data_IF_682431960185
#
_entry.id   IF_682431960185
#
_cell.length_a   1.000
_cell.length_b   1.000
_cell.length_c   1.000
_cell.angle_alpha   90.00
_cell.angle_beta   90.00
_cell.angle_gamma   90.00
#
_symmetry.space_group_name_H-M   'P 1'
#
loop_
_entity.id
_entity.type
_entity.pdbx_description
1 polymer ?
#
# COMPACT_ATOMS: atom_id res chain seq x y z
N UNK A 1 -14.47 -30.73 3.16
CA UNK A 1 -16.10 -29.48 3.80
C UNK A 1 -15.20 -29.36 5.11
N UNK A 2 -14.92 -30.11 6.05
CA UNK A 2 -14.64 -29.09 7.74
C UNK A 2 -13.90 -28.19 7.72
N UNK A 3 -12.74 -28.04 6.75
CA UNK A 3 -11.78 -26.79 6.89
C UNK A 3 -12.74 -25.57 6.36
N UNK A 4 -13.16 -25.76 5.38
CA UNK A 4 -14.28 -24.47 4.47
C UNK A 4 -15.25 -24.17 6.05
N UNK A 5 -15.95 -24.92 6.52
CA UNK A 5 -16.92 -24.57 7.25
C UNK A 5 -16.21 -23.59 8.49
N UNK A 6 -14.79 -24.32 8.94
CA UNK A 6 -14.33 -23.65 9.93
C UNK A 6 -13.98 -22.07 9.21
N UNK A 7 -13.52 -22.03 8.14
CA UNK A 7 -12.61 -20.62 7.48
C UNK A 7 -13.87 -19.81 7.72
N UNK A 8 -14.66 -20.00 7.09
CA UNK A 8 -15.77 -19.25 7.46
C UNK A 8 -16.55 -18.94 8.41
N UNK A 9 -16.89 -19.55 9.61
CA UNK A 9 -16.98 -19.32 11.07
C UNK A 9 -16.10 -18.67 11.46
N UNK A 10 -15.12 -18.34 10.75
CA UNK A 10 -13.81 -17.61 11.81
C UNK A 10 -13.56 -16.58 11.21
N UNK A 11 -13.94 -16.19 9.95
CA UNK A 11 -13.69 -15.06 9.01
C UNK A 11 -15.05 -14.25 9.24
N UNK A 12 -16.30 -15.06 8.53
CA UNK A 12 -17.55 -14.36 8.18
C UNK A 12 -18.02 -13.01 8.78
N UNK A 13 -18.13 -12.95 10.53
CA UNK A 13 -18.61 -12.10 11.57
C UNK A 13 -17.64 -10.66 11.00
N UNK A 14 -16.61 -11.14 10.89
CA UNK A 14 -15.56 -9.75 10.64
C UNK A 14 -15.66 -9.16 9.08
N UNK A 15 -16.23 -9.73 8.26
CA UNK A 15 -16.03 -9.47 6.86
C UNK A 15 -17.84 -8.80 6.68
N UNK A 16 -18.68 -9.02 7.26
CA UNK A 16 -19.65 -8.94 7.59
C UNK A 16 -20.11 -7.56 8.02
N UNK A 17 -19.24 -7.06 8.62
CA UNK A 17 -19.28 -5.78 9.69
C UNK A 17 -18.19 -4.39 8.63
N UNK A 18 -17.27 -5.40 8.15
CA UNK A 18 -16.31 -4.61 6.88
C UNK A 18 -17.48 -4.39 5.82
N UNK A 19 -18.06 -4.87 5.31
CA UNK A 19 -18.84 -5.40 4.16
C UNK A 19 -20.66 -4.07 4.44
N UNK A 20 -20.90 -3.98 5.72
CA UNK A 20 -21.85 -3.51 6.71
C UNK A 20 -21.23 -1.68 6.47
N UNK A 21 -20.17 -1.86 6.95
CA UNK A 21 -19.90 -0.45 6.61
C UNK A 21 -19.47 0.46 4.94
N UNK A 22 -18.53 -0.58 3.94
CA UNK A 22 -18.24 -0.36 3.06
C UNK A 22 -19.91 0.25 2.40
N UNK A 23 -21.06 -0.76 2.38
CA UNK A 23 -22.03 -0.50 1.76
C UNK A 23 -22.88 1.03 1.61
N UNK A 24 -22.92 1.86 2.96
CA UNK A 24 -23.09 3.05 3.03
C UNK A 24 -21.97 4.03 2.65
N UNK A 25 -20.36 3.52 2.44
CA UNK A 25 -19.40 4.16 2.58
C UNK A 25 -19.65 4.55 0.66
N UNK A 26 -19.57 3.47 -0.10
CA UNK A 26 -20.21 3.25 -1.29
C UNK A 26 -20.83 4.15 -2.10
N UNK A 27 -22.31 4.44 -1.51
CA UNK A 27 -22.99 4.87 -1.89
C UNK A 27 -22.51 6.85 -1.48
N UNK A 28 -22.02 6.80 -0.28
CA UNK A 28 -21.91 8.24 0.15
C UNK A 28 -21.17 8.47 -0.51
N UNK A 29 -19.85 7.87 -0.99
CA UNK A 29 -19.25 8.21 -1.91
C UNK A 29 -19.38 8.96 -3.34
N UNK A 30 -20.03 8.50 -3.96
CA UNK A 30 -20.55 8.41 -5.24
C UNK A 30 -21.59 10.01 -5.22
N UNK A 31 -22.09 10.09 -3.83
CA UNK A 31 -23.20 11.63 -3.56
C UNK A 31 -21.74 12.52 -3.33
N UNK A 32 -20.49 12.00 -2.38
CA UNK A 32 -19.93 13.26 -2.25
C UNK A 32 -18.69 12.42 -2.86
N UNK A 33 -18.39 12.88 -4.18
CA UNK A 33 -17.08 12.53 -4.78
C UNK A 33 -15.66 12.89 -4.26
N UNK A 34 -15.43 14.21 -3.76
CA UNK A 34 -14.73 14.94 -3.50
C UNK A 34 -13.69 14.33 -2.25
N UNK A 35 -14.57 13.33 -1.68
CA UNK A 35 -13.92 12.48 -0.41
C UNK A 35 -13.85 11.47 -0.52
N UNK A 36 -14.57 10.50 -1.53
CA UNK A 36 -14.61 9.62 -2.29
C UNK A 36 -15.07 8.32 -1.06
N UNK A 37 -15.78 6.68 -1.54
CA UNK A 37 -15.98 6.14 -0.78
C UNK A 37 -14.84 5.30 0.64
N UNK A 38 -13.51 4.92 -0.70
CA UNK A 38 -12.44 4.68 0.46
C UNK A 38 -11.99 5.57 1.81
N UNK A 39 -12.32 6.69 1.42
CA UNK A 39 -11.54 7.94 2.65
C UNK A 39 -13.12 7.77 4.04
N UNK A 40 -14.12 7.77 3.27
CA UNK A 40 -15.41 7.35 4.02
C UNK A 40 -15.15 6.01 4.78
N UNK A 41 -14.58 5.09 4.50
CA UNK A 41 -14.54 3.82 4.90
C UNK A 41 -13.83 3.65 5.72
N UNK A 42 -12.45 4.08 5.51
CA UNK A 42 -11.08 4.40 6.49
C UNK A 42 -11.59 5.18 7.89
N UNK A 43 -12.27 6.22 7.68
CA UNK A 43 -12.71 7.21 8.57
C UNK A 43 -13.87 6.58 9.62
N UNK A 44 -15.14 5.96 9.33
CA UNK A 44 -15.94 5.09 9.72
C UNK A 44 -15.05 4.84 10.52
N UNK A 45 -14.43 3.55 9.95
CA UNK A 45 -13.93 2.06 11.01
C UNK A 45 -13.03 3.10 11.77
N UNK A 46 -12.62 3.86 11.78
CA UNK A 46 -11.12 4.67 12.61
C UNK A 46 -11.98 5.27 13.97
N UNK A 47 -13.35 5.72 13.77
CA UNK A 47 -14.49 6.14 14.33
C UNK A 47 -14.68 5.45 15.20
N UNK A 48 -15.47 4.00 14.65
CA UNK A 48 -15.88 2.51 15.64
C UNK A 48 -14.27 2.15 16.41
N UNK A 49 -13.29 2.10 16.09
CA UNK A 49 -11.99 2.31 16.82
C UNK A 49 -11.97 2.64 18.02
N UNK A 50 -12.54 3.93 18.01
CA UNK A 50 -12.24 5.02 19.39
C UNK A 50 -13.51 4.10 20.38
N UNK A 51 -14.46 3.63 20.13
CA UNK A 51 -15.66 3.32 20.97
C UNK A 51 -15.48 1.75 20.99
N UNK A 52 -14.88 1.14 20.05
CA UNK A 52 -14.52 -0.49 19.56
C UNK A 52 -13.72 -1.05 19.53
N UNK A 53 -12.76 -1.15 20.86
CA UNK A 53 -11.36 -1.45 21.20
C UNK A 53 -11.19 -2.57 20.62
N UNK A 54 -11.77 -4.26 21.85
CA UNK A 54 -11.80 -5.72 21.66
C UNK A 54 -12.66 -5.96 20.39
N UNK A 55 -11.91 -6.13 19.38
CA UNK A 55 -12.89 -6.65 18.09
C UNK A 55 -13.53 -8.48 18.22
N UNK A 56 -12.67 -8.93 18.99
CA UNK A 56 -13.12 -10.06 19.78
C UNK A 56 -12.81 -11.09 18.62
N UNK A 57 -14.29 -12.02 18.13
CA UNK A 57 -14.21 -12.49 17.02
C UNK A 57 -14.01 -12.31 15.64
N UNK A 58 -14.60 -10.90 16.00
CA UNK A 58 -14.70 -10.06 14.52
C UNK A 58 -13.00 -9.79 14.43
N UNK A 59 -12.13 -9.48 14.80
CA UNK A 59 -11.04 -9.28 14.84
C UNK A 59 -10.16 -9.95 13.45
N UNK A 60 -10.26 -11.54 13.30
CA UNK A 60 -9.24 -12.16 12.64
C UNK A 60 -10.17 -12.26 11.17
N UNK A 61 -11.68 -12.11 11.17
CA UNK A 61 -12.46 -11.28 9.69
C UNK A 61 -11.85 -10.21 9.41
N UNK A 62 -11.89 -9.16 10.07
CA UNK A 62 -11.00 -7.77 10.00
C UNK A 62 -9.79 -7.52 9.23
N UNK A 63 -8.89 -8.31 9.86
CA UNK A 63 -7.47 -9.03 9.23
C UNK A 63 -7.79 -9.47 7.91
N UNK A 64 -8.13 -10.52 7.96
CA UNK A 64 -8.50 -11.13 6.47
C UNK A 64 -9.24 -10.20 5.53
N UNK A 65 -9.86 -9.42 5.55
CA UNK A 65 -10.94 -8.63 5.19
C UNK A 65 -9.43 -7.25 4.24
N UNK A 66 -8.71 -6.88 5.87
CA UNK A 66 -7.39 -5.89 4.80
C UNK A 66 -6.72 -6.05 4.50
N UNK A 67 -5.92 -7.58 4.47
CA UNK A 67 -5.02 -8.26 3.70
C UNK A 67 -5.53 -8.74 2.35
N UNK A 68 -6.62 -10.24 2.57
CA UNK A 68 -6.75 -10.86 1.54
C UNK A 68 -7.63 -10.32 0.60
N UNK A 69 -8.64 -9.43 0.94
CA UNK A 69 -9.71 -9.31 0.20
C UNK A 69 -9.51 -8.54 -0.25
N UNK A 70 -8.40 -7.12 -0.27
CA UNK A 70 -7.44 -6.09 -0.86
C UNK A 70 -6.67 -6.86 -1.46
N UNK A 71 -5.77 -7.61 -1.67
CA UNK A 71 -5.15 -8.35 -2.78
C UNK A 71 -5.96 -9.04 -3.48
N UNK A 72 -7.30 -10.01 -3.48
CA UNK A 72 -8.34 -10.03 -4.51
C UNK A 72 -8.40 -8.77 -5.15
N UNK A 73 -8.86 -7.93 -4.64
CA UNK A 73 -9.24 -6.78 -5.01
C UNK A 73 -8.13 -6.12 -6.73
N UNK A 74 -7.30 -5.89 -6.34
CA UNK A 74 -5.78 -6.05 -6.94
C UNK A 74 -5.64 -6.73 -7.74
N UNK A 75 -5.94 -8.37 -7.88
CA UNK A 75 -5.94 -8.96 -8.94
C UNK A 75 -7.12 -8.21 -9.88
N UNK A 76 -8.13 -8.50 -9.43
CA UNK A 76 -9.46 -7.96 -10.33
C UNK A 76 -8.87 -6.93 -11.01
N UNK A 77 -8.61 -5.67 -10.17
CA UNK A 77 -7.78 -4.90 -10.89
C UNK A 77 -6.99 -5.49 -12.40
N UNK A 78 -6.09 -6.09 -12.28
CA UNK A 78 -5.32 -6.50 -13.94
C UNK A 78 -6.24 -7.06 -14.60
N UNK A 79 -7.47 -7.32 -14.26
CA UNK A 79 -8.41 -7.55 -15.68
C UNK A 79 -9.31 -6.34 -16.39
N UNK A 80 -8.59 -5.69 -16.27
CA UNK A 80 -9.06 -4.16 -16.84
C UNK A 80 -7.82 -3.72 -17.27
N UNK A 81 -6.64 -4.39 -17.63
CA UNK A 81 -5.43 -3.68 -17.85
C UNK A 81 -4.39 -4.40 -19.26
N UNK A 82 -4.25 -3.95 -20.29
CA UNK A 82 -3.04 -4.23 -20.52
C UNK A 82 -1.61 -4.21 -20.35
N UNK A 83 -1.05 -5.30 -20.52
CA UNK A 83 0.73 -5.72 -20.16
C UNK A 83 0.80 -5.12 -20.65
N UNK A 84 1.21 -4.16 -22.25
CA UNK A 84 2.03 -3.54 -22.45
C UNK A 84 1.64 -1.68 -21.53
N UNK A 85 0.38 -1.33 -21.44
CA UNK A 85 0.27 -0.14 -20.59
C UNK A 85 1.42 -0.89 -18.72
N UNK A 86 1.06 -1.61 -18.40
CA UNK A 86 1.82 -2.00 -17.48
C UNK A 86 3.41 -1.87 -17.21
N UNK A 87 4.08 -2.62 -18.62
CA UNK A 87 5.65 -2.64 -19.02
C UNK A 87 5.67 -1.24 -18.81
N UNK A 88 4.90 -0.19 -19.48
CA UNK A 88 5.13 1.02 -20.02
C UNK A 88 5.71 1.71 -18.91
N UNK A 89 4.16 1.86 -17.89
CA UNK A 89 4.37 2.61 -16.61
C UNK A 89 5.26 2.23 -15.63
N UNK A 90 5.43 0.90 -15.22
CA UNK A 90 6.86 0.38 -15.15
C UNK A 90 8.24 1.04 -15.50
N UNK A 91 8.18 0.77 -16.82
CA UNK A 91 9.44 1.61 -17.03
C UNK A 91 9.82 3.12 -16.74
N UNK A 92 8.34 3.88 -16.82
CA UNK A 92 8.09 5.58 -16.95
C UNK A 92 8.60 5.88 -15.37
N UNK A 93 8.41 4.89 -14.32
CA UNK A 93 8.30 5.25 -13.09
C UNK A 93 9.72 4.91 -12.00
N UNK A 94 10.11 3.80 -12.94
CA UNK A 94 11.67 3.25 -12.40
C UNK A 94 12.55 4.59 -12.03
N UNK A 95 12.85 5.47 -12.36
CA UNK A 95 14.19 6.84 -11.83
C UNK A 95 13.01 6.94 -10.84
N UNK A 96 11.87 7.07 -10.50
CA UNK A 96 11.26 7.96 -9.36
C UNK A 96 11.54 6.93 -8.93
N UNK A 97 11.14 5.53 -8.92
CA UNK A 97 11.18 4.41 -7.84
C UNK A 97 12.56 4.18 -7.36
N UNK A 98 13.74 4.24 -8.14
CA UNK A 98 14.89 4.61 -7.39
C UNK A 98 15.57 5.16 -6.66
N UNK A 99 15.42 6.48 -6.93
CA UNK A 99 15.88 7.59 -6.18
C UNK A 99 14.68 7.89 -4.94
N UNK A 100 13.19 7.58 -5.05
CA UNK A 100 12.71 7.52 -3.46
C UNK A 100 13.30 6.11 -3.09
N UNK A 101 13.76 5.34 -3.51
CA UNK A 101 13.99 4.47 -2.14
C UNK A 101 15.30 4.44 -1.92
N UNK A 102 16.27 5.35 -2.52
CA UNK A 102 17.57 5.88 -2.22
C UNK A 102 17.45 6.42 -1.13
N UNK A 103 16.79 7.42 -1.29
CA UNK A 103 16.22 8.89 -0.44
C UNK A 103 15.69 8.28 0.55
N UNK A 104 14.63 7.49 0.95
CA UNK A 104 14.39 6.79 2.64
C UNK A 104 15.59 6.16 2.61
N UNK A 105 16.37 5.36 2.46
CA UNK A 105 17.17 4.59 2.92
C UNK A 105 18.09 5.57 2.93
N UNK A 106 19.02 6.62 2.75
CA UNK A 106 19.99 7.52 3.01
C UNK A 106 19.22 8.15 4.09
N UNK A 107 17.81 9.06 4.14
CA UNK A 107 17.74 9.66 5.47
C UNK A 107 17.44 9.06 6.56
N UNK A 108 16.97 7.07 6.56
CA UNK A 108 17.12 6.36 7.46
C UNK A 108 18.78 6.32 8.27
N UNK A 109 19.79 5.86 7.36
CA UNK A 109 20.80 5.76 7.77
C UNK A 109 21.39 7.17 8.54
N UNK A 110 21.59 7.96 7.98
CA UNK A 110 22.07 9.38 8.48
C UNK A 110 20.97 10.01 9.63
N UNK A 111 19.48 9.57 9.93
CA UNK A 111 18.83 9.58 11.53
C UNK A 111 19.22 8.94 12.11
N UNK A 112 19.63 7.76 11.72
CA UNK A 112 19.88 6.49 12.88
C UNK A 112 21.34 7.20 13.85
N UNK A 113 21.75 7.33 12.84
CA UNK A 113 23.62 8.33 13.69
C UNK A 113 23.41 9.54 14.52
N UNK A 114 22.35 10.43 13.78
CA UNK A 114 22.48 12.18 14.37
C UNK A 114 21.21 11.68 15.33
N UNK A 115 20.06 10.94 15.44
CA UNK A 115 19.14 10.94 16.60
C UNK A 115 19.43 9.66 17.71
N UNK A 116 20.64 8.83 17.61
CA UNK A 116 20.96 8.09 18.13
C UNK A 116 20.04 6.87 18.34
N UNK A 117 18.87 6.63 16.82
CA UNK A 117 17.78 5.62 17.27
C UNK A 117 18.57 4.35 16.92
N UNK A 118 17.74 3.24 17.52
CA UNK A 118 18.39 1.97 17.39
C UNK A 118 18.50 1.94 15.93
N UNK A 119 19.76 0.72 15.41
CA UNK A 119 19.96 0.59 14.28
C UNK A 119 18.65 -0.74 13.21
N UNK A 120 18.28 -1.66 14.01
CA UNK A 120 17.12 -2.28 13.75
C UNK A 120 16.12 -1.22 13.36
N UNK A 121 15.58 -0.45 14.43
CA UNK A 121 14.22 0.20 14.10
C UNK A 121 14.60 0.97 12.98
N UNK A 122 15.83 1.91 13.31
CA UNK A 122 15.82 2.57 11.78
C UNK A 122 15.91 1.76 10.27
N UNK A 123 16.86 0.74 10.56
CA UNK A 123 16.26 0.12 9.22
C UNK A 123 15.19 -0.54 8.70
N UNK A 124 14.31 -1.17 9.88
CA UNK A 124 13.03 -1.42 9.16
C UNK A 124 12.19 0.12 8.63
N UNK A 125 12.24 1.03 9.77
CA UNK A 125 11.80 2.37 9.15
C UNK A 125 11.82 2.97 7.79
N UNK A 126 13.03 2.33 7.82
CA UNK A 126 13.65 2.79 6.11
C UNK A 126 13.14 2.04 5.06
N UNK A 127 13.41 0.81 5.29
CA UNK A 127 13.12 0.05 4.35
C UNK A 127 11.36 -0.08 4.00
N UNK A 128 10.79 0.27 5.29
CA UNK A 128 9.40 -0.08 5.06
C UNK A 128 9.16 1.46 4.08
N UNK A 129 9.56 2.78 4.59
CA UNK A 129 9.08 3.77 4.05
C UNK A 129 9.52 3.49 2.44
N UNK A 130 10.57 2.87 1.97
CA UNK A 130 11.17 3.02 0.58
C UNK A 130 10.72 1.75 -0.28
N UNK A 131 9.79 0.69 0.29
CA UNK A 131 9.47 -0.11 -0.51
C UNK A 131 8.03 -0.56 -0.27
N UNK A 132 7.17 -1.12 0.33
CA UNK A 132 6.14 -1.46 0.63
C UNK A 132 5.36 -1.66 2.04
N UNK A 133 5.31 -0.34 2.92
CA UNK A 133 5.52 -0.76 3.95
C UNK A 133 5.53 -1.66 5.50
N UNK A 134 4.76 -2.25 6.09
CA UNK A 134 4.79 -3.37 6.67
C UNK A 134 5.25 -4.62 5.94
N UNK A 135 4.88 -5.03 5.02
CA UNK A 135 5.14 -6.34 3.92
C UNK A 135 6.88 -6.00 3.56
N UNK A 136 7.54 -5.30 3.53
CA UNK A 136 8.70 -5.07 3.44
C UNK A 136 9.83 -5.52 4.78
N UNK A 137 8.71 -4.52 6.50
CA UNK A 137 9.27 -4.82 7.14
C UNK A 137 9.37 -6.61 7.93
N UNK A 138 8.36 -7.09 7.42
CA UNK A 138 7.92 -8.28 7.52
C UNK A 138 9.02 -9.19 7.22
N UNK A 139 9.91 -8.72 6.20
CA UNK A 139 10.81 -9.34 5.27
C UNK A 139 12.07 -8.83 5.53
N UNK A 140 12.26 -8.29 6.51
CA UNK A 140 13.67 -7.92 6.63
C UNK A 140 13.90 -7.96 7.96
N UNK A 141 13.11 -8.35 8.99
CA UNK A 141 12.87 -8.17 10.58
C UNK A 141 13.49 -9.55 10.52
N UNK A 142 13.60 -10.81 9.87
CA UNK A 142 14.17 -11.75 9.99
C UNK A 142 15.82 -11.57 10.06
N UNK A 143 16.09 -10.63 8.92
CA UNK A 143 17.71 -10.90 8.09
C UNK A 143 18.40 -9.94 9.34
N UNK A 144 17.87 -8.98 9.80
CA UNK A 144 18.47 -8.11 10.29
C UNK A 144 18.53 -8.72 12.22
N UNK A 145 17.69 -9.88 12.40
CA UNK A 145 17.44 -10.23 13.67
C UNK A 145 16.82 -9.33 14.54
N UNK A 146 15.64 -8.64 13.90
CA UNK A 146 15.21 -7.23 14.43
C UNK A 146 14.11 -8.27 15.75
N UNK A 147 14.13 -8.02 16.99
CA UNK A 147 12.81 -8.55 17.82
C UNK A 147 11.59 -7.85 17.66
N UNK A 148 10.17 -8.65 18.15
CA UNK A 148 9.21 -8.36 17.87
C UNK A 148 8.72 -6.76 18.26
N UNK A 149 9.20 -6.39 19.46
CA UNK A 149 9.10 -5.02 19.55
C UNK A 149 9.56 -3.98 18.86
N UNK A 150 10.48 -3.90 18.11
CA UNK A 150 10.77 -3.26 16.85
C UNK A 150 10.09 -3.23 15.84
N UNK A 151 9.85 -4.72 15.62
CA UNK A 151 9.01 -4.53 14.36
C UNK A 151 7.28 -4.27 14.32
N UNK A 152 7.09 -4.21 15.62
CA UNK A 152 5.73 -3.81 16.13
C UNK A 152 5.86 -2.12 15.78
N UNK A 153 6.76 -1.67 16.41
CA UNK A 153 7.58 0.14 16.54
C UNK A 153 7.16 0.64 15.39
N UNK A 154 8.18 -0.48 14.06
CA UNK A 154 8.62 -0.05 12.67
C UNK A 154 7.41 -0.23 12.23
N UNK A 155 6.85 -1.11 12.13
CA UNK A 155 5.24 -1.00 11.49
C UNK A 155 3.89 0.32 11.71
N UNK A 156 3.87 0.47 13.15
CA UNK A 156 3.36 1.31 13.71
C UNK A 156 3.51 2.73 13.14
N UNK A 157 4.71 2.84 12.92
CA UNK A 157 4.89 4.73 12.20
C UNK A 157 4.84 4.41 11.09
N UNK A 158 5.26 3.30 10.01
CA UNK A 158 4.68 3.54 8.45
C UNK A 158 3.37 3.16 8.14
N UNK A 159 2.35 2.62 9.52
CA UNK A 159 1.01 2.69 8.97
C UNK A 159 0.40 3.87 9.49
N UNK A 160 0.92 4.75 10.32
CA UNK A 160 0.47 6.05 10.49
C UNK A 160 0.98 6.91 9.76
N UNK A 161 1.74 7.01 9.09
CA UNK A 161 2.08 8.04 7.90
C UNK A 161 1.23 7.17 6.52
N UNK A 162 0.80 6.21 6.28
CA UNK A 162 -0.19 5.66 5.47
C UNK A 162 -1.22 6.32 5.55
N UNK A 163 -1.83 5.95 6.47
CA UNK A 163 -3.28 7.26 6.69
C UNK A 163 -3.14 8.16 6.40
N UNK A 164 -2.22 8.72 7.10
CA UNK A 164 -2.37 10.17 6.79
C UNK A 164 -2.53 10.43 5.29
N UNK A 165 -1.26 9.96 4.58
CA UNK A 165 -1.18 9.62 3.19
C UNK A 165 -2.36 9.52 2.28
N UNK A 166 -3.11 8.62 2.82
CA UNK A 166 -4.32 8.25 1.94
C UNK A 166 -5.47 9.32 2.60
N UNK A 167 -5.45 10.02 3.47
CA UNK A 167 -6.42 10.94 3.64
C UNK A 167 -6.12 12.73 3.54
N UNK A 168 -5.03 12.30 3.37
CA UNK A 168 -4.46 13.90 2.54
C UNK A 168 -3.57 14.02 1.32
N UNK A 169 -3.24 12.75 0.72
CA UNK A 169 -2.49 13.65 -0.50
C UNK A 169 -3.56 14.01 -1.42
N UNK A 170 -4.81 13.85 -1.72
CA UNK A 170 -6.02 13.59 -2.65
C UNK A 170 -6.34 15.11 -2.57
N UNK A 171 -6.11 15.62 -1.24
CA UNK A 171 -6.36 17.34 -1.28
C UNK A 171 -5.15 17.96 -1.38
N UNK A 172 -4.22 17.50 -0.99
CA UNK A 172 -2.63 18.21 -1.49
C UNK A 172 -2.30 18.03 -2.69
N UNK A 173 -2.79 16.85 -3.34
CA UNK A 173 -2.43 17.14 -5.41
C UNK A 173 -2.98 18.01 -5.64
N UNK A 174 -4.36 18.33 -5.44
CA UNK A 174 -5.20 19.21 -6.25
C UNK A 174 -4.14 20.83 -5.55
N UNK A 175 -4.41 20.94 -4.51
CA UNK A 175 -3.66 22.22 -3.73
C UNK A 175 -2.15 22.52 -4.57
N UNK A 176 -1.54 21.47 -4.69
CA UNK A 176 0.11 21.94 -5.75
C UNK A 176 -0.01 21.87 -7.15
N UNK A 177 -1.68 21.56 -7.70
CA UNK A 177 -1.81 21.51 -8.92
C UNK A 177 -1.68 20.29 -9.96
N UNK A 178 -1.73 19.40 -9.22
CA UNK A 178 -1.70 18.14 -10.45
C UNK A 178 -2.81 18.03 -11.35
N UNK A 179 -2.58 17.77 -12.29
CA UNK A 179 -3.98 17.67 -13.72
C UNK A 179 -5.00 16.71 -13.06
N UNK A 180 -6.38 17.37 -12.85
CA UNK A 180 -7.22 17.13 -12.90
C UNK A 180 -7.82 16.05 -14.05
N UNK A 181 -7.85 16.41 -15.41
CA UNK A 181 -8.25 15.72 -16.30
C UNK A 181 -7.39 14.48 -17.09
N UNK A 182 -6.45 14.10 -15.81
CA UNK A 182 -5.77 12.67 -16.03
C UNK A 182 -4.95 12.41 -14.89
N UNK A 183 -5.27 10.85 -14.49
CA UNK A 183 -4.80 10.58 -13.39
C UNK A 183 -3.49 10.21 -13.74
N UNK A 184 -2.91 10.20 -14.38
CA UNK A 184 -1.21 10.07 -14.36
C UNK A 184 -0.25 10.45 -13.68
N UNK A 185 0.40 11.82 -13.22
CA UNK A 185 0.95 12.53 -12.59
C UNK A 185 0.50 12.16 -10.85
N UNK A 186 -1.01 12.49 -10.37
CA UNK A 186 -0.81 11.60 -9.27
C UNK A 186 -1.18 10.30 -8.75
N UNK A 187 -1.26 9.48 -10.20
CA UNK A 187 -0.88 8.18 -9.98
C UNK A 187 0.28 7.57 -9.52
N UNK A 188 1.11 8.30 -10.58
CA UNK A 188 2.55 8.25 -10.39
C UNK A 188 3.28 8.48 -8.54
N UNK A 189 2.69 9.74 -8.36
CA UNK A 189 2.54 10.15 -6.96
C UNK A 189 2.46 9.60 -6.42
N UNK A 190 1.01 8.78 -6.00
CA UNK A 190 0.50 7.83 -4.65
C UNK A 190 1.66 6.52 -4.87
N UNK A 191 1.55 6.07 -6.44
CA UNK A 191 2.20 4.72 -6.48
C UNK A 191 3.63 4.83 -5.76
N UNK A 192 4.41 5.99 -6.21
CA UNK A 192 5.80 5.95 -5.48
C UNK A 192 6.01 6.99 -3.88
N UNK A 193 5.26 8.06 -3.28
CA UNK A 193 5.16 8.38 -2.02
C UNK A 193 4.41 7.98 -1.20
N UNK A 194 3.27 6.86 -1.44
CA UNK A 194 2.90 5.99 -0.33
C UNK A 194 3.42 4.96 -0.22
N UNK A 195 3.60 4.37 1.02
CA UNK A 195 4.90 2.96 1.29
C UNK A 195 3.76 1.92 1.12
N UNK A 196 2.09 1.95 1.68
CA UNK A 196 2.28 0.73 1.17
C UNK A 196 0.77 0.32 0.46
N UNK A 197 0.17 -0.68 -0.60
CA UNK A 197 -0.73 -0.82 -1.42
C UNK A 197 -2.23 -0.32 -1.27
N UNK A 198 -2.03 -0.89 0.14
CA UNK A 198 -3.78 0.14 0.70
C UNK A 198 -3.78 1.37 0.24
N UNK A 199 -2.99 2.23 0.93
CA UNK A 199 -3.10 3.18 1.61
C UNK A 199 -2.95 3.84 -0.09
N UNK A 200 -2.36 3.69 -1.13
CA UNK A 200 -2.31 3.87 -2.45
C UNK A 200 -3.42 3.71 -3.16
N UNK A 201 -4.31 2.57 -3.14
CA UNK A 201 -4.84 2.51 -3.32
C UNK A 201 -6.58 3.34 -2.65
N UNK A 202 -6.63 3.91 -1.86
CA UNK A 202 -7.38 4.84 -1.07
C UNK A 202 -7.24 6.05 -1.68
N UNK A 203 -6.07 6.77 -2.17
CA UNK A 203 -5.75 7.68 -2.18
C UNK A 203 -6.22 7.67 -3.99
N UNK A 204 -5.22 7.30 -4.53
CA UNK A 204 -5.82 6.96 -6.15
C UNK A 204 -7.45 6.78 -6.80
N UNK A 205 -7.75 5.69 -5.97
CA UNK A 205 -9.38 5.82 -5.98
C UNK A 205 -10.22 6.93 -5.37
N UNK A 206 -9.73 7.68 -4.52
CA UNK A 206 -10.55 8.87 -3.85
C UNK A 206 -10.58 10.01 -5.17
N UNK A 207 -9.00 9.86 -5.88
CA UNK A 207 -8.87 11.13 -6.76
C UNK A 207 -9.46 11.13 -7.96
N UNK A 208 -9.77 9.71 -8.58
CA UNK A 208 -10.23 9.07 -9.17
C UNK A 208 -11.57 9.70 -9.12
N UNK A 209 -12.01 9.05 -7.85
CA UNK A 209 -13.82 9.66 -7.65
C UNK A 209 -14.15 11.26 -7.31
N UNK A 210 -12.70 12.00 -7.00
CA UNK A 210 -13.17 13.55 -7.06
C UNK A 210 -13.52 14.21 -8.89
N UNK A 211 -12.49 13.41 -9.24
CA UNK A 211 -12.58 13.99 -10.82
C UNK A 211 -13.26 13.18 -12.58
N UNK A 212 -14.05 12.27 -11.26
CA UNK A 212 -14.42 11.42 -12.16
C UNK A 212 -13.59 10.64 -13.38
N UNK A 213 -12.41 10.05 -13.04
CA UNK A 213 -11.84 9.63 -14.10
C UNK A 213 -11.79 7.86 -14.16
N UNK A 214 -12.91 7.59 -13.32
CA UNK A 214 -13.07 6.17 -13.62
C UNK A 214 -12.24 5.45 -13.14
N UNK A 215 -10.75 4.53 -13.20
CA UNK A 215 -10.13 3.80 -12.45
C UNK A 215 -8.50 4.18 -13.13
N UNK A 216 -8.59 5.50 -13.80
CA UNK A 216 -7.40 5.71 -14.44
C UNK A 216 -6.28 6.10 -13.42
N UNK A 217 -6.36 6.74 -12.36
CA UNK A 217 -5.47 6.94 -11.51
C UNK A 217 -5.10 5.89 -10.43
N UNK A 218 -5.86 4.99 -10.06
CA UNK A 218 -6.07 3.77 -9.66
C UNK A 218 -5.31 2.80 -10.00
N UNK A 219 -5.42 2.02 -11.63
CA UNK A 219 -4.71 1.84 -12.50
C UNK A 219 -3.14 1.85 -12.27
N UNK A 220 -2.85 3.03 -12.69
CA UNK A 220 -1.45 3.58 -13.03
C UNK A 220 -0.79 3.51 -11.50
N UNK A 221 -1.15 4.26 -10.03
CA UNK A 221 -1.11 3.82 -8.64
C UNK A 221 -0.57 2.57 -8.53
N UNK A 222 -1.71 1.74 -9.33
CA UNK A 222 -1.24 0.15 -8.42
C UNK A 222 -0.05 -0.42 -9.42
N UNK A 223 0.01 0.03 -10.86
CA UNK A 223 1.10 -0.30 -11.55
C UNK A 223 2.27 0.08 -10.72
N UNK A 224 2.85 1.22 -10.90
CA UNK A 224 3.76 1.64 -9.86
C UNK A 224 4.48 1.63 -8.84
N UNK A 225 2.90 1.16 -7.91
CA UNK A 225 3.49 0.47 -6.78
C UNK A 225 3.92 -0.91 -6.74
N UNK A 226 3.28 -1.48 -7.12
CA UNK A 226 3.80 -3.32 -7.56
C UNK A 226 5.03 -3.63 -8.30
N UNK A 227 5.66 -2.59 -9.26
CA UNK A 227 6.31 -2.37 -9.93
C UNK A 227 7.74 -2.02 -8.69
N UNK A 228 7.59 -0.75 -7.64
CA UNK A 228 8.50 -0.95 -6.79
C UNK A 228 8.41 -2.05 -5.78
N UNK A 229 7.41 -2.56 -5.63
CA UNK A 229 7.38 -3.76 -4.36
C UNK A 229 8.08 -5.00 -4.83
N UNK A 230 8.80 -4.83 -6.13
CA UNK A 230 10.20 -5.80 -6.31
C UNK A 230 10.91 -5.79 -6.16
N UNK A 231 11.38 -4.50 -5.79
CA UNK A 231 12.42 -4.10 -4.88
C UNK A 231 12.93 -4.77 -3.36
N UNK A 232 11.94 -5.58 -3.01
CA UNK A 232 12.05 -6.33 -1.88
C UNK A 232 12.98 -7.02 -1.78
N UNK A 233 13.55 -7.85 -3.24
CA UNK A 233 14.41 -8.94 -3.73
C UNK A 233 15.67 -8.35 -3.23
N UNK A 234 16.39 -6.64 -3.90
CA UNK A 234 17.50 -7.03 -4.34
C UNK A 234 17.61 -6.14 -2.75
N UNK A 235 16.92 -5.39 -2.46
CA UNK A 235 17.02 -5.03 -0.33
C UNK A 235 17.35 -5.90 0.29
N UNK A 236 16.55 -6.93 0.28
CA UNK A 236 16.33 -7.69 1.43
C UNK A 236 18.26 -8.72 1.12
N UNK A 237 18.03 -8.98 0.22
CA UNK A 237 19.65 -9.79 -0.59
C UNK A 237 20.57 -8.87 -0.05
N UNK A 238 20.23 -7.41 -0.20
CA UNK A 238 22.14 -6.71 0.33
C UNK A 238 21.97 -7.03 1.52
N UNK A 239 21.20 -6.76 2.74
CA UNK A 239 20.68 -6.86 3.61
C UNK A 239 21.68 -8.17 4.44
N UNK A 240 21.31 -9.29 3.88
CA UNK A 240 21.13 -10.53 4.29
C UNK A 240 23.28 -10.49 4.01
N UNK A 241 23.81 -10.39 2.65
CA UNK A 241 25.15 -10.12 2.65
C UNK A 241 25.44 -9.45 3.87
N UNK A 242 24.93 -7.82 4.03
CA UNK A 242 25.56 -7.16 5.40
C UNK A 242 25.66 -8.12 6.78
N UNK A 243 24.49 -8.54 6.76
CA UNK A 243 24.28 -9.35 8.09
C UNK A 243 25.65 -10.89 8.34
N UNK A 244 25.17 -11.27 7.41
CA UNK A 244 26.48 -12.72 7.49
C UNK A 244 27.69 -12.04 7.51
N UNK A 245 28.04 -10.60 7.01
CA UNK A 245 29.75 -10.07 7.28
C UNK A 245 29.83 -9.86 8.36
N UNK A 246 28.66 -9.62 9.24
CA UNK A 246 28.70 -9.35 10.46
C UNK A 246 28.78 -10.39 11.33
N UNK A 247 27.98 -11.29 11.16
CA UNK A 247 28.11 -12.40 12.03
C UNK A 247 28.58 -13.53 11.36
N UNK A 248 30.05 -14.07 12.17
CA UNK A 248 30.30 -15.14 11.81
C UNK A 248 29.38 -16.22 11.53
N UNK A 249 28.03 -16.53 11.33
CA UNK A 249 27.65 -17.58 11.48
C UNK A 249 26.67 -18.08 9.76
N UNK A 250 26.84 -19.11 9.54
CA UNK A 250 26.58 -19.71 7.95
C UNK A 250 25.31 -20.33 7.94
N UNK A 251 24.22 -19.95 9.17
CA UNK A 251 22.73 -20.41 9.46
C UNK A 251 21.67 -19.82 9.26
N UNK A 252 21.32 -18.31 8.64
CA UNK A 252 20.41 -18.22 8.23
C UNK A 252 20.04 -18.34 6.40
N UNK A 253 19.51 -19.39 6.30
CA UNK A 253 18.68 -19.36 5.16
C UNK A 253 17.72 -18.33 4.55
N UNK A 254 17.86 -17.49 3.99
CA UNK A 254 17.09 -16.56 3.68
C UNK A 254 16.07 -17.50 2.58
N UNK A 255 14.64 -17.61 2.90
CA UNK A 255 13.90 -18.24 1.72
C UNK A 255 13.18 -16.77 1.25
N UNK A 256 13.56 -16.76 -0.21
CA UNK A 256 13.09 -16.03 -0.91
C UNK A 256 11.65 -15.99 -1.24
N UNK A 257 10.87 -17.26 -1.56
CA UNK A 257 9.85 -17.69 -1.70
C UNK A 257 8.77 -17.13 -0.67
N UNK A 258 9.19 -17.06 0.67
CA UNK A 258 8.44 -16.44 1.59
C UNK A 258 8.33 -14.79 1.78
N UNK A 259 9.02 -14.46 1.21
CA UNK A 259 9.04 -13.05 0.77
C UNK A 259 7.94 -12.38 -0.03
N UNK A 260 8.22 -13.02 -1.32
CA UNK A 260 7.50 -12.52 -2.62
C UNK A 260 6.20 -12.62 -2.42
N UNK A 261 5.31 -11.55 -2.71
CA UNK A 261 4.28 -11.35 -2.93
C UNK A 261 3.21 -11.87 -3.83
N UNK A 262 2.75 -12.98 -3.78
CA UNK A 262 1.85 -13.77 -4.69
C UNK A 262 0.80 -13.24 -5.57
N UNK A 263 0.25 -12.21 -5.03
CA UNK A 263 -0.64 -11.78 -5.68
C UNK A 263 -0.28 -10.58 -6.80
N UNK A 264 0.83 -10.34 -6.81
CA UNK A 264 1.51 -9.60 -7.97
C UNK A 264 1.52 -10.07 -9.46
N UNK A 265 1.81 -11.80 -9.07
CA UNK A 265 1.89 -12.82 -10.40
C UNK A 265 0.63 -13.00 -10.26
N UNK A 266 -0.41 -12.95 -9.93
CA UNK A 266 -2.25 -13.02 -10.46
C UNK A 266 -2.57 -11.52 -10.98
N UNK A 267 -1.67 -10.58 -10.42
CA UNK A 267 -1.98 -9.71 -11.58
C UNK A 267 -1.56 -9.28 -12.84
N UNK A 268 -0.53 -10.15 -12.76
CA UNK A 268 -0.10 -10.09 -14.22
C UNK A 268 -0.65 -11.43 -14.94
N UNK A 269 -0.98 -12.51 -14.29
CA UNK A 269 -1.50 -13.19 -14.86
C UNK A 269 -2.84 -12.26 -15.51
N UNK A 270 -3.31 -11.85 -14.51
CA UNK A 270 -4.85 -11.13 -15.09
C UNK A 270 -4.59 -10.07 -16.14
N UNK A 271 -3.50 -9.73 -16.21
CA UNK A 271 -3.26 -8.54 -16.90
C UNK A 271 -2.95 -9.28 -18.27
N UNK A 272 -2.25 -10.29 -18.30
CA UNK A 272 -1.65 -11.18 -20.05
C UNK A 272 -3.23 -11.61 -20.71
N UNK A 273 -3.68 -11.85 -19.34
CA UNK A 273 -5.14 -12.91 -20.03
C UNK A 273 -6.27 -11.94 -20.73
N UNK A 274 -6.12 -10.42 -20.01
CA UNK A 274 -6.63 -9.08 -20.58
C UNK A 274 -6.30 -8.68 -21.72
N UNK A 275 -4.85 -9.07 -22.03
CA UNK A 275 -3.99 -8.73 -23.17
C UNK A 275 -4.55 -9.91 -24.69
N UNK A 276 -4.50 -10.75 -24.01
CA UNK A 276 -4.56 -11.79 -25.03
C UNK A 276 -6.37 -11.64 -25.35
N UNK A 277 -7.27 -11.61 -24.67
CA UNK A 277 -8.53 -11.54 -24.72
C UNK A 277 -8.97 -10.57 -25.82
N UNK A 278 -8.13 -9.07 -25.55
CA UNK A 278 -8.37 -8.08 -26.15
C UNK A 278 -7.99 -7.96 -27.73
N UNK A 279 -6.54 -9.18 -27.74
CA UNK A 279 -6.42 -9.10 -29.26
C UNK A 279 -7.09 -9.85 -30.42
N UNK A 280 -8.31 -10.67 -28.69
CA UNK A 280 -8.94 -11.83 -29.74
C UNK A 280 -10.10 -10.95 -30.11
N UNK A 281 -10.50 -9.40 -30.03
CA UNK A 281 -11.65 -9.31 -30.27
C UNK A 281 -12.52 -9.05 -29.01
N UNK A 282 -11.93 -9.48 -27.91
CA UNK A 282 -13.35 -9.15 -26.73
C UNK A 282 -13.79 -7.69 -26.64
N UNK A 283 -14.51 -6.88 -26.42
CA UNK A 283 -14.35 -5.59 -26.21
C UNK A 283 -13.96 -5.12 -24.56
N UNK A 284 -12.94 -4.21 -24.17
CA UNK A 284 -13.04 -3.51 -22.79
C UNK A 284 -13.33 -3.90 -22.17
N UNK A 285 -15.40 -3.18 -22.49
CA UNK A 285 -15.76 -3.45 -21.51
C UNK A 285 -16.52 -4.29 -20.79
N UNK A 286 -16.81 -5.50 -21.67
CA UNK A 286 -16.67 -6.75 -20.93
C UNK A 286 -16.30 -6.88 -19.87
N UNK A 287 -14.87 -6.00 -19.40
CA UNK A 287 -13.97 -6.24 -17.63
C UNK A 287 -14.60 -5.14 -17.00
N UNK A 288 -15.42 -4.53 -17.25
CA UNK A 288 -15.83 -3.24 -16.39
C UNK A 288 -16.56 -3.98 -14.74
N UNK A 289 -17.55 -5.20 -15.22
CA UNK A 289 -17.92 -5.70 -14.03
C UNK A 289 -16.89 -5.65 -13.03
N UNK A 290 -15.99 -6.62 -13.18
CA UNK A 290 -14.75 -6.81 -12.59
C UNK A 290 -13.92 -5.82 -12.05
N UNK A 291 -13.84 -4.49 -12.99
CA UNK A 291 -13.16 -3.46 -11.77
C UNK A 291 -14.31 -2.79 -10.95
N UNK A 292 -15.43 -2.87 -11.42
CA UNK A 292 -16.60 -2.31 -10.30
C UNK A 292 -16.27 -3.12 -9.00
N UNK A 293 -16.53 -4.43 -9.55
CA UNK A 293 -16.39 -5.55 -8.00
C UNK A 293 -15.17 -5.07 -7.50
N UNK A 294 -13.98 -4.90 -7.87
CA UNK A 294 -12.46 -4.67 -7.26
C UNK A 294 -12.77 -3.38 -6.57
N UNK A 295 -13.30 -2.01 -6.91
CA UNK A 295 -13.58 -1.35 -6.31
C UNK A 295 -14.10 -0.92 -4.94
N UNK A 296 -15.44 -1.98 -5.01
CA UNK A 296 -16.27 -2.33 -3.57
C UNK A 296 -15.26 -2.65 -2.87
N UNK A 297 -14.29 -4.31 -3.35
CA UNK A 297 -13.69 -4.78 -2.44
C UNK A 297 -12.46 -4.08 -1.96
N UNK A 298 -12.12 -3.25 -2.22
CA UNK A 298 -11.29 -1.29 -2.26
C UNK A 298 -11.79 -1.37 -0.93
N UNK A 299 -12.91 -0.40 -0.70
CA UNK A 299 -13.90 -0.08 0.08
C UNK A 299 -13.91 -0.94 1.10
N UNK A 300 -14.20 -2.01 1.24
CA UNK A 300 -14.57 -2.57 2.01
C UNK A 300 -12.95 -3.08 2.75
N UNK A 301 -12.29 -3.54 2.16
CA UNK A 301 -10.64 -3.39 2.59
C UNK A 301 -10.49 -2.07 3.37
N UNK A 302 -10.67 -1.14 3.01
CA UNK A 302 -10.64 0.16 3.34
C UNK A 302 -11.32 0.30 4.95
N UNK A 303 -12.17 0.11 5.20
CA UNK A 303 -13.39 -0.46 6.36
C UNK A 303 -12.26 -1.22 7.39
N UNK A 304 -12.02 -2.29 6.64
CA UNK A 304 -11.13 -3.15 8.01
C UNK A 304 -9.88 -2.02 7.80
N UNK A 305 -9.26 -1.87 7.63
CA UNK A 305 -8.02 -0.91 8.21
C UNK A 305 -8.39 0.02 8.61
N UNK A 306 -9.44 0.67 8.14
CA UNK A 306 -9.58 1.72 9.74
C UNK A 306 -9.72 1.04 10.92
N UNK A 307 -10.26 0.23 10.86
CA UNK A 307 -11.17 -0.77 12.08
C UNK A 307 -9.64 -1.50 12.70
N UNK A 308 -8.63 -1.56 12.01
CA UNK A 308 -7.63 -1.91 12.41
C UNK A 308 -6.75 -1.04 13.08
N UNK A 309 -7.02 0.63 12.93
CA UNK A 309 -6.20 1.84 12.79
C UNK A 309 -6.16 2.31 14.15
N UNK A 310 -5.59 2.38 15.65
CA UNK A 310 -5.92 3.12 16.36
C UNK A 310 -4.60 4.27 16.40
N UNK A 311 -5.12 5.62 15.67
CA UNK A 311 -4.37 6.59 15.90
C UNK A 311 -3.49 7.11 16.98
N UNK A 312 -4.29 6.78 18.18
CA UNK A 312 -4.22 7.22 19.67
C UNK A 312 -3.00 6.68 19.94
N UNK A 313 -2.70 5.07 19.93
CA UNK A 313 -2.11 3.99 20.10
C UNK A 313 -0.67 4.34 19.17
N UNK A 314 -0.95 4.99 17.93
CA UNK A 314 0.24 4.97 17.24
C UNK A 314 0.87 6.42 17.56
N UNK A 315 0.20 7.56 17.76
CA UNK A 315 0.80 8.22 18.25
C UNK A 315 1.61 8.47 19.23
N UNK A 316 1.01 8.15 20.49
CA UNK A 316 1.65 7.48 21.64
C UNK A 316 2.67 6.67 21.88
N UNK A 317 3.03 5.58 20.98
CA UNK A 317 3.85 4.58 20.89
C UNK A 317 5.32 5.34 19.97
N UNK A 318 5.26 6.38 19.67
CA UNK A 318 6.50 7.01 18.49
C UNK A 318 7.66 7.39 18.48
N UNK A 319 7.85 8.21 19.94
CA UNK A 319 8.84 9.01 20.01
C UNK A 319 9.64 9.46 18.67
N UNK A 320 10.85 9.03 18.82
CA UNK A 320 11.85 9.21 17.68
C UNK A 320 11.68 8.25 16.24
N UNK A 321 10.97 7.48 16.21
CA UNK A 321 11.21 6.76 15.18
C UNK A 321 9.80 7.13 14.03
N UNK A 322 8.49 7.74 15.16
CA UNK A 322 7.49 9.24 14.33
C UNK A 322 8.53 10.22 13.79
N UNK A 323 9.52 11.03 14.26
CA UNK A 323 10.08 11.88 13.77
C UNK A 323 11.25 11.26 12.48
N UNK A 324 11.58 9.80 12.49
CA UNK A 324 12.61 9.30 11.48
C UNK A 324 11.58 9.15 10.10
N UNK A 325 10.06 8.33 10.63
CA UNK A 325 9.23 7.96 9.44
C UNK A 325 8.93 9.74 9.12
N UNK A 326 8.26 9.98 9.56
CA UNK A 326 7.81 11.48 9.39
C UNK A 326 8.95 12.43 7.71
N UNK A 327 10.12 12.60 8.22
CA UNK A 327 11.42 12.87 7.74
C UNK A 327 11.43 12.01 6.24
N UNK A 328 11.62 10.98 6.54
CA UNK A 328 11.60 9.77 5.56
C UNK A 328 9.74 9.93 4.29
N UNK A 329 8.71 10.21 4.80
CA UNK A 329 8.08 11.13 4.36
C UNK A 329 8.22 11.88 3.24
N UNK A 330 8.43 13.04 3.98
CA UNK A 330 8.58 14.22 3.53
C UNK A 330 9.30 14.25 2.69
N UNK A 331 10.91 13.35 2.61
CA UNK A 331 11.92 13.44 1.91
C UNK A 331 11.30 12.55 0.31
N UNK A 332 10.69 11.69 0.68
CA UNK A 332 9.96 10.63 -0.87
C UNK A 332 9.42 11.52 -1.42
N UNK A 333 8.14 12.41 -0.36
CA UNK A 333 7.50 13.21 -1.18
C UNK A 333 7.48 14.07 -2.02
N UNK A 334 8.84 14.73 -1.49
CA UNK A 334 9.96 16.02 -2.02
C UNK A 334 10.75 15.49 -3.55
N UNK A 335 11.42 14.56 -3.04
CA UNK A 335 11.91 13.99 -4.39
C UNK A 335 10.79 13.65 -5.93
N UNK A 336 9.90 12.91 -5.06
CA UNK A 336 8.99 12.41 -6.06
C UNK A 336 8.45 13.36 -6.88
N UNK A 337 8.20 14.86 -6.25
CA UNK A 337 7.50 15.77 -7.10
C UNK A 337 8.69 16.26 -7.45
N UNK A 338 9.42 16.44 -7.45
CA UNK A 338 11.16 17.05 -8.01
C UNK A 338 10.92 16.52 -9.89
N UNK A 339 11.48 14.95 -9.29
CA UNK A 339 11.83 14.04 -10.12
C UNK A 339 10.29 14.00 -10.99
N UNK A 340 9.16 14.56 -11.26
CA UNK A 340 7.97 14.28 -11.85
C UNK A 340 8.13 15.36 -12.72
N UNK A 341 8.37 16.90 -12.18
CA UNK A 341 8.38 17.76 -12.79
C UNK A 341 9.92 17.97 -13.69
N UNK A 342 10.68 17.35 -13.47
CA UNK A 342 12.32 17.04 -14.05
C UNK A 342 11.76 16.31 -15.50
N UNK A 343 11.15 15.00 -14.97
CA UNK A 343 10.72 14.15 -16.44
C UNK A 343 9.58 14.63 -16.91
N UNK A 344 9.04 15.94 -17.31
CA UNK A 344 7.74 16.55 -17.64
C UNK A 344 6.89 15.77 -17.37
N UNK A 345 6.51 15.16 -16.36
CA UNK A 345 5.37 14.69 -16.27
C UNK A 345 4.08 15.12 -15.22
N UNK A 346 4.58 16.35 -14.78
CA UNK A 346 3.80 17.44 -14.07
C UNK A 346 4.59 18.47 -14.30
#
# INVERSE_FOLDING_TARGET
MNSIKSFLSKNLFGMLICFLIALPAWFLGKRFPIIGGPVIAIIAGMIITLVWNDKGMAGTGIKFTSKYVLQAAVVFLGFGLNLSVVLQTGRQSLPIIILTISTALIIAFILHKLMNIPGNISTLVGVGSSICGGSAIAATAPVINADDDEVAQAISVIFFFNVLAALLFPVFGKMIGFDTLSGEAFGIFSGTAINDTSSVTAAASTWDSMWSLGTQTLDKAVTVKLTRTLAIIPITLVLAIINAKKSNDNQNSFSLKRSFPMFIIFFIIASVITTVALNAGVPSHSFAPLKDFSKFCIIMAMAAIGLNSNLIKLIKSGGKPIILGGICWVGITSVDLIMQHILGIW
#
